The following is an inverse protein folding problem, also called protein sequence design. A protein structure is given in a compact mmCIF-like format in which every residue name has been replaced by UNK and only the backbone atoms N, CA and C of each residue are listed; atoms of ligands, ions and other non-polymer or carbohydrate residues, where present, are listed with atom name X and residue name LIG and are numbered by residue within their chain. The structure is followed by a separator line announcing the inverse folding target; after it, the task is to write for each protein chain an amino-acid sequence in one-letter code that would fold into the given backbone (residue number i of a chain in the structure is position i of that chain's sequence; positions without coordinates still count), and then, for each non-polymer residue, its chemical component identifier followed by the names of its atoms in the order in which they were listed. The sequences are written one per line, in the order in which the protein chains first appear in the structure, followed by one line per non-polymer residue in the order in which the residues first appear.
data_IF_495831694096
#
_entry.id   IF_495831694096
#
_cell.length_a   1.000
_cell.length_b   1.000
_cell.length_c   1.000
_cell.angle_alpha   90.00
_cell.angle_beta   90.00
_cell.angle_gamma   90.00
#
_symmetry.space_group_name_H-M   'P 1'
#
loop_
_entity.id
_entity.type
_entity.pdbx_description
1 polymer ?
#
# COMPACT_ATOMS: atom_id res chain seq x y z
N UNK A 1 38.01 45.35 -1.45
CA UNK A 1 37.32 44.60 -0.43
C UNK A 1 35.94 44.40 -0.35
N UNK A 2 35.26 43.77 -0.71
CA UNK A 2 34.00 43.64 0.21
C UNK A 2 33.36 42.09 0.21
N UNK A 3 33.09 41.49 1.10
CA UNK A 3 32.76 40.25 1.81
C UNK A 3 31.39 40.27 1.17
N UNK A 4 30.83 38.99 0.33
CA UNK A 4 29.92 38.50 0.21
C UNK A 4 29.54 37.24 1.56
N UNK A 5 28.62 37.41 1.91
CA UNK A 5 28.32 36.26 3.18
C UNK A 5 27.63 35.41 2.30
N UNK A 6 28.05 34.05 1.80
CA UNK A 6 27.01 33.17 1.27
C UNK A 6 26.16 32.53 2.38
N UNK A 7 24.54 32.77 2.37
CA UNK A 7 23.74 32.17 3.27
C UNK A 7 24.01 31.04 3.01
N UNK A 8 24.55 30.25 3.68
CA UNK A 8 24.22 28.07 3.64
C UNK A 8 22.55 28.08 3.81
N UNK A 9 22.06 27.56 3.27
CA UNK A 9 20.82 27.41 3.24
C UNK A 9 21.38 25.90 3.66
N UNK A 10 20.81 25.42 4.92
CA UNK A 10 20.80 23.82 5.69
C UNK A 10 19.63 23.72 5.19
N UNK A 11 19.43 22.52 4.10
CA UNK A 11 18.58 21.97 3.65
C UNK A 11 18.93 20.70 4.91
N UNK A 12 18.35 20.89 5.49
CA UNK A 12 18.16 18.96 6.51
C UNK A 12 17.97 17.62 6.05
N UNK A 13 20.09 17.53 5.82
CA UNK A 13 20.33 16.01 5.05
C UNK A 13 19.63 14.86 6.18
N UNK A 14 18.14 14.50 5.79
CA UNK A 14 17.77 13.33 6.05
C UNK A 14 18.58 12.38 6.11
N UNK A 15 19.55 11.91 6.97
CA UNK A 15 20.73 10.58 6.93
C UNK A 15 19.87 9.82 6.65
N UNK A 16 20.30 9.16 5.38
CA UNK A 16 20.15 7.64 4.70
C UNK A 16 20.98 6.83 5.24
N UNK A 17 21.65 7.22 6.22
CA UNK A 17 22.46 5.53 7.18
C UNK A 17 21.40 5.02 7.99
N UNK A 18 20.72 4.52 7.60
CA UNK A 18 19.82 3.36 8.28
C UNK A 18 19.61 2.34 7.21
N UNK A 19 20.56 1.81 6.52
CA UNK A 19 20.18 0.30 5.56
C UNK A 19 19.69 -0.88 6.84
N UNK A 20 17.98 -1.11 6.88
CA UNK A 20 18.09 -2.27 7.20
C UNK A 20 18.09 -3.38 6.46
N UNK A 21 19.42 -3.47 6.42
CA UNK A 21 20.01 -5.40 6.09
C UNK A 21 18.96 -6.08 6.61
N UNK A 22 17.75 -5.97 6.44
CA UNK A 22 16.38 -7.46 7.22
C UNK A 22 15.69 -7.25 5.68
N UNK A 23 15.10 -8.54 5.72
CA UNK A 23 13.63 -8.86 4.67
C UNK A 23 12.70 -7.84 5.08
N UNK A 24 12.26 -6.54 4.25
CA UNK A 24 11.29 -5.99 4.59
C UNK A 24 10.00 -6.75 5.05
N UNK A 25 9.49 -6.92 5.80
CA UNK A 25 8.04 -7.95 6.16
C UNK A 25 7.51 -7.32 4.80
N UNK A 26 6.75 -8.22 4.13
CA UNK A 26 5.96 -8.32 3.12
C UNK A 26 4.73 -6.98 3.30
N UNK A 27 4.96 -5.70 2.81
CA UNK A 27 4.52 -4.55 3.27
C UNK A 27 3.18 -4.40 2.53
N UNK A 28 1.89 -4.48 2.85
CA UNK A 28 0.42 -4.37 2.50
C UNK A 28 0.60 -2.43 2.22
N UNK A 29 0.88 -2.27 1.33
CA UNK A 29 0.78 -1.05 0.85
C UNK A 29 -1.17 -0.49 0.58
N UNK A 30 -0.77 1.14 0.69
CA UNK A 30 -2.37 1.54 0.34
C UNK A 30 -2.59 2.46 -1.31
N UNK A 31 -2.51 2.19 -2.28
CA UNK A 31 -2.79 2.84 -3.55
C UNK A 31 -3.94 3.56 -3.60
N UNK A 32 -4.10 4.77 -4.00
CA UNK A 32 -5.00 5.32 -4.35
C UNK A 32 -6.12 4.90 -5.27
N UNK A 33 -7.34 4.78 -5.46
CA UNK A 33 -8.16 4.74 -6.18
C UNK A 33 -8.06 5.34 -7.62
N UNK A 34 -7.57 6.61 -7.44
CA UNK A 34 -7.55 7.74 -9.04
C UNK A 34 -6.41 6.76 -9.57
N UNK A 35 -5.18 6.55 -8.93
CA UNK A 35 -4.08 5.72 -9.29
C UNK A 35 -4.28 4.29 -10.41
N UNK A 36 -5.12 3.71 -9.03
CA UNK A 36 -5.79 2.26 -9.59
C UNK A 36 -6.06 2.52 -11.47
N UNK A 37 -7.25 3.38 -11.42
CA UNK A 37 -8.25 3.43 -12.30
C UNK A 37 -7.78 4.57 -13.47
N UNK A 38 -6.53 5.56 -13.10
CA UNK A 38 -5.50 6.18 -14.00
C UNK A 38 -5.64 5.13 -15.47
N UNK A 39 -5.83 6.18 -16.29
CA UNK A 39 -5.45 5.69 -18.11
C UNK A 39 -4.24 5.43 -18.41
N UNK A 40 -3.35 4.82 -18.57
CA UNK A 40 -1.87 4.87 -19.40
C UNK A 40 -1.38 3.36 -19.70
N UNK A 41 -0.20 3.61 -20.58
CA UNK A 41 0.06 2.33 -20.79
C UNK A 41 1.66 2.17 -20.43
N UNK A 42 1.74 2.28 -19.18
CA UNK A 42 3.01 2.03 -18.75
C UNK A 42 3.63 0.87 -18.68
N UNK A 43 5.00 0.55 -18.53
CA UNK A 43 6.10 -0.63 -18.98
C UNK A 43 5.67 -1.41 -17.36
N UNK A 44 6.29 -2.37 -17.47
CA UNK A 44 6.48 -3.09 -16.29
C UNK A 44 7.20 -2.63 -15.44
N UNK A 45 8.68 -1.97 -15.53
CA UNK A 45 9.37 -1.22 -15.19
C UNK A 45 9.50 -0.03 -14.71
N UNK A 46 8.41 0.59 -15.81
CA UNK A 46 7.77 2.20 -15.16
C UNK A 46 6.51 1.68 -14.12
N UNK A 47 5.96 0.81 -14.03
CA UNK A 47 5.03 0.46 -13.13
C UNK A 47 5.76 -0.14 -11.70
N UNK A 48 6.96 -0.40 -11.79
CA UNK A 48 7.63 -0.57 -10.63
C UNK A 48 7.80 0.51 -9.77
N UNK A 49 8.75 1.50 -10.46
CA UNK A 49 8.71 3.14 -10.17
C UNK A 49 7.69 3.76 -9.40
N UNK A 50 6.29 3.07 -9.99
CA UNK A 50 5.11 3.83 -9.44
C UNK A 50 5.33 3.05 -8.44
N UNK A 51 5.34 1.59 -7.97
CA UNK A 51 5.10 0.78 -6.84
C UNK A 51 6.44 1.67 -5.69
N UNK A 52 7.13 1.92 -6.23
CA UNK A 52 8.55 2.65 -5.17
C UNK A 52 8.06 4.56 -4.76
N UNK A 53 7.00 4.52 -5.78
CA UNK A 53 6.73 6.39 -5.21
C UNK A 53 5.28 5.67 -4.09
N UNK A 54 4.51 4.82 -4.27
CA UNK A 54 3.62 4.53 -3.43
C UNK A 54 4.05 4.46 -1.99
N UNK A 55 5.30 3.34 -1.85
CA UNK A 55 5.76 3.16 -0.72
C UNK A 55 6.15 3.73 0.05
N UNK A 56 7.09 5.37 -0.94
CA UNK A 56 7.40 6.03 -0.26
C UNK A 56 6.22 6.91 0.66
N UNK A 57 5.32 6.88 0.11
CA UNK A 57 4.09 7.98 0.05
C UNK A 57 3.38 7.07 1.81
N UNK A 58 3.39 5.61 1.90
CA UNK A 58 3.00 5.13 3.37
C UNK A 58 3.58 6.01 3.94
N UNK A 59 4.98 6.28 3.81
CA UNK A 59 5.56 7.03 5.35
C UNK A 59 4.21 7.96 5.67
N UNK A 60 4.10 8.87 5.43
CA UNK A 60 3.17 9.86 5.16
C UNK A 60 1.92 9.37 5.97
N UNK A 61 1.67 8.54 5.81
CA UNK A 61 -0.04 7.77 6.05
C UNK A 61 0.57 6.98 7.27
N UNK A 62 1.49 6.46 8.15
CA UNK A 62 1.95 5.88 8.75
C UNK A 62 1.49 6.85 10.14
N UNK A 63 0.91 5.76 11.25
CA UNK A 63 0.12 6.54 12.44
C UNK A 63 -1.19 7.77 12.20
N UNK A 64 -1.56 8.17 10.70
CA UNK A 64 -2.72 8.36 10.40
C UNK A 64 -3.80 7.69 10.01
N UNK A 65 -4.74 7.31 11.30
CA UNK A 65 -5.95 6.84 10.92
C UNK A 65 -6.50 7.10 9.77
N UNK A 66 -6.66 6.35 8.61
CA UNK A 66 -7.42 6.76 6.81
C UNK A 66 -8.82 6.99 7.27
N UNK A 67 -9.73 6.30 7.82
CA UNK A 67 -11.22 6.55 8.19
C UNK A 67 -11.24 8.09 8.94
N UNK A 68 -10.41 8.47 9.79
CA UNK A 68 -10.49 10.03 10.70
C UNK A 68 -10.13 10.88 10.09
N UNK A 69 -9.04 10.77 8.77
CA UNK A 69 -8.25 12.09 7.46
C UNK A 69 -8.75 11.75 6.23
N UNK A 70 -10.08 11.25 5.79
CA UNK A 70 -10.62 10.83 4.56
C UNK A 70 -10.13 12.32 3.26
N UNK A 71 -9.57 13.21 4.30
CA UNK A 71 -8.76 14.55 3.68
C UNK A 71 -8.00 14.90 3.06
N UNK A 72 -7.86 15.24 2.26
CA UNK A 72 -6.22 15.49 1.67
C UNK A 72 -4.93 15.90 2.43
N UNK A 73 -3.99 14.86 2.25
CA UNK A 73 -2.95 15.14 3.07
C UNK A 73 -1.70 15.73 2.12
N UNK A 74 -1.84 17.89 2.12
CA UNK A 74 -1.35 18.28 1.37
C UNK A 74 0.33 18.34 1.74
N UNK A 75 1.09 17.81 0.44
CA UNK A 75 2.52 17.96 0.69
C UNK A 75 3.06 19.59 0.48
N UNK A 76 4.01 19.74 0.40
CA UNK A 76 4.40 20.82 0.65
C UNK A 76 4.76 21.51 -0.91
N UNK A 77 4.40 23.12 -1.32
CA UNK A 77 3.92 23.86 -2.39
C UNK A 77 4.77 23.41 -3.71
N UNK A 78 6.26 22.53 -3.57
CA UNK A 78 6.78 22.12 -4.86
C UNK A 78 7.49 20.99 -4.95
N UNK A 79 6.47 19.66 -4.58
CA UNK A 79 6.34 18.52 -5.15
C UNK A 79 7.54 18.24 -3.86
N UNK A 80 8.21 16.47 -4.44
CA UNK A 80 9.47 15.58 -4.08
C UNK A 80 10.35 14.94 -4.41
N UNK A 81 11.36 15.50 -4.16
CA UNK A 81 12.75 14.64 -4.62
C UNK A 81 12.61 12.82 -3.97
N UNK A 82 13.03 12.09 -4.97
CA UNK A 82 12.99 10.80 -4.60
C UNK A 82 14.43 10.42 -5.09
N UNK A 83 15.32 9.70 -3.82
CA UNK A 83 16.13 8.96 -4.24
C UNK A 83 15.82 7.63 -3.72
N UNK A 84 16.24 6.45 -4.75
CA UNK A 84 16.40 4.96 -4.42
C UNK A 84 17.53 4.75 -5.38
N UNK A 85 17.57 3.05 -5.00
CA UNK A 85 18.73 2.60 -5.61
C UNK A 85 18.15 2.36 -7.24
N UNK A 86 18.97 1.75 -8.21
CA UNK A 86 18.36 1.56 -9.65
C UNK A 86 17.93 -0.15 -9.29
N UNK A 87 18.21 -1.12 -8.48
CA UNK A 87 18.05 -2.37 -8.12
C UNK A 87 16.58 -2.55 -8.02
N UNK A 88 16.33 -1.35 -7.23
CA UNK A 88 14.69 -1.35 -6.74
C UNK A 88 13.84 -1.58 -7.54
N UNK A 89 13.90 -0.99 -8.65
CA UNK A 89 12.86 -1.15 -10.34
C UNK A 89 13.49 -2.18 -10.84
N UNK A 90 14.45 -2.97 -10.93
CA UNK A 90 14.86 -4.73 -11.66
C UNK A 90 14.32 -5.55 -11.25
N UNK A 91 14.54 -6.84 -11.47
CA UNK A 91 14.03 -8.00 -11.25
C UNK A 91 14.58 -8.75 -10.28
N UNK A 92 16.02 -8.66 -9.96
CA UNK A 92 16.70 -8.67 -9.16
C UNK A 92 17.73 -7.74 -8.70
N UNK A 93 17.58 -8.31 -7.41
CA UNK A 93 18.11 -7.12 -6.74
C UNK A 93 19.92 -6.54 -6.72
N UNK A 94 20.57 -7.71 -7.33
CA UNK A 94 21.91 -7.54 -7.77
C UNK A 94 22.04 -7.01 -9.22
N UNK A 95 20.27 -6.80 -10.00
CA UNK A 95 20.26 -6.43 -11.54
C UNK A 95 21.06 -4.81 -10.91
N UNK A 96 21.85 -4.18 -12.09
CA UNK A 96 22.91 -3.47 -11.80
C UNK A 96 22.53 -2.83 -13.71
N UNK A 97 21.28 -2.93 -14.52
CA UNK A 97 21.48 -2.82 -15.66
C UNK A 97 20.79 -1.44 -16.01
N UNK A 98 22.05 -0.35 -16.05
CA UNK A 98 21.68 1.17 -16.07
C UNK A 98 20.95 1.12 -17.11
N UNK A 99 20.72 0.41 -18.50
CA UNK A 99 20.27 0.75 -19.74
C UNK A 99 19.03 0.54 -19.57
N UNK A 100 18.13 -0.59 -19.00
CA UNK A 100 17.00 -0.87 -18.34
C UNK A 100 16.11 0.41 -18.09
N UNK A 101 17.14 0.67 -16.65
CA UNK A 101 16.95 1.71 -15.62
C UNK A 101 16.96 3.20 -16.26
N UNK A 102 17.68 3.86 -17.55
CA UNK A 102 17.87 4.97 -18.12
C UNK A 102 16.81 4.70 -18.78
N UNK A 103 16.06 3.67 -20.02
CA UNK A 103 15.06 3.31 -20.78
C UNK A 103 13.97 3.69 -19.58
N UNK A 104 13.77 2.87 -18.49
CA UNK A 104 12.57 3.20 -18.08
C UNK A 104 11.91 4.71 -17.07
N UNK A 105 13.01 5.06 -16.60
CA UNK A 105 13.01 6.80 -16.17
C UNK A 105 12.42 7.75 -16.92
N UNK A 106 13.66 7.45 -18.32
CA UNK A 106 13.51 8.29 -19.42
C UNK A 106 12.10 8.54 -19.98
N UNK A 107 11.22 7.26 -20.65
CA UNK A 107 10.25 6.51 -20.70
C UNK A 107 9.46 7.22 -19.86
N UNK A 108 9.10 6.88 -18.38
CA UNK A 108 8.45 7.77 -17.42
C UNK A 108 8.06 8.84 -17.41
N UNK A 109 9.29 9.68 -17.66
CA UNK A 109 9.92 11.41 -17.92
C UNK A 109 8.88 11.94 -18.83
N UNK A 110 8.51 11.36 -19.92
CA UNK A 110 7.95 11.18 -21.45
C UNK A 110 6.10 11.24 -21.22
N UNK A 111 5.68 10.10 -20.13
CA UNK A 111 4.42 10.34 -19.53
C UNK A 111 4.26 11.25 -18.99
N UNK A 112 2.43 11.65 -19.36
CA UNK A 112 2.05 13.05 -17.98
C UNK A 112 0.85 12.41 -17.63
N UNK A 113 0.46 13.18 -16.66
CA UNK A 113 -0.79 12.83 -16.11
C UNK A 113 -1.74 14.08 -16.53
N UNK A 114 -3.06 14.20 -16.88
CA UNK A 114 -3.93 14.88 -17.37
C UNK A 114 -4.55 15.24 -15.85
N UNK A 115 -5.04 16.22 -15.60
CA UNK A 115 -6.05 16.73 -14.80
C UNK A 115 -6.79 17.89 -15.51
N UNK A 116 -8.46 17.27 -15.67
CA UNK A 116 -9.33 18.22 -15.67
C UNK A 116 -10.20 18.57 -14.63
N UNK A 117 -11.41 20.13 -14.21
CA UNK A 117 -11.81 20.44 -13.70
C UNK A 117 -13.04 21.13 -14.82
N UNK A 118 -13.85 21.69 -13.82
CA UNK A 118 -15.10 22.66 -14.30
C UNK A 118 -14.16 23.86 -14.36
N UNK A 119 -13.25 24.29 -14.02
CA UNK A 119 -12.06 25.76 -13.49
C UNK A 119 -10.01 25.66 -14.17
N UNK A 120 -9.91 23.72 -14.02
CA UNK A 120 -8.32 24.08 -13.99
C UNK A 120 -8.27 22.97 -14.79
N UNK A 121 -7.62 23.11 -16.33
CA UNK A 121 -6.92 22.08 -16.64
C UNK A 121 -5.67 22.06 -16.70
N UNK A 122 -4.85 20.66 -16.26
CA UNK A 122 -3.11 20.76 -16.41
C UNK A 122 -2.96 19.78 -16.71
N UNK A 123 -1.34 19.76 -17.37
CA UNK A 123 -0.45 18.26 -17.72
C UNK A 123 0.38 18.49 -17.23
N UNK A 124 1.11 17.64 -16.51
CA UNK A 124 2.31 17.60 -16.34
C UNK A 124 3.16 16.04 -16.25
N UNK A 125 4.31 15.97 -16.33
CA UNK A 125 4.76 14.77 -16.10
C UNK A 125 4.88 13.88 -15.07
N UNK A 126 4.52 12.83 -15.12
CA UNK A 126 4.60 11.69 -13.90
C UNK A 126 5.85 12.01 -13.41
N UNK A 127 7.25 11.72 -13.66
CA UNK A 127 8.66 11.97 -13.19
C UNK A 127 9.05 13.18 -14.05
N UNK A 128 10.14 14.21 -13.13
CA UNK A 128 11.02 15.13 -13.99
C UNK A 128 12.14 15.07 -13.50
N UNK A 129 13.34 15.64 -14.25
CA UNK A 129 14.47 15.39 -13.97
C UNK A 129 15.10 14.24 -13.44
N UNK A 130 14.98 12.97 -14.21
CA UNK A 130 15.61 11.29 -13.79
C UNK A 130 17.22 11.56 -13.57
N UNK A 131 17.93 11.66 -13.19
CA UNK A 131 19.47 11.24 -13.03
C UNK A 131 19.73 10.06 -12.32
N UNK A 132 21.00 9.47 -12.80
CA UNK A 132 21.33 8.62 -12.28
C UNK A 132 23.15 8.40 -11.95
N UNK A 133 23.18 8.75 -10.74
CA UNK A 133 24.54 8.59 -10.37
C UNK A 133 25.03 6.97 -10.63
N UNK A 134 26.24 7.09 -11.83
CA UNK A 134 27.26 5.97 -11.97
C UNK A 134 28.53 5.45 -10.68
N UNK A 135 27.95 4.26 -10.76
CA UNK A 135 29.15 3.83 -9.53
C UNK A 135 28.28 3.85 -8.01
N UNK A 136 27.25 4.33 -7.71
CA UNK A 136 26.57 4.45 -6.70
C UNK A 136 25.25 3.48 -7.04
N UNK A 137 25.21 3.78 -8.36
CA UNK A 137 23.60 3.33 -8.44
C UNK A 137 22.51 3.73 -7.81
N UNK A 138 22.78 5.05 -7.53
CA UNK A 138 21.43 5.54 -6.98
C UNK A 138 20.37 6.54 -8.07
N UNK A 139 19.69 6.65 -8.38
CA UNK A 139 18.54 7.09 -9.18
C UNK A 139 17.85 8.74 -7.90
N UNK A 140 17.70 9.93 -8.68
CA UNK A 140 17.43 10.36 -8.13
C UNK A 140 16.02 11.47 -9.32
N UNK A 141 15.29 11.49 -8.54
CA UNK A 141 14.03 12.60 -9.61
C UNK A 141 13.23 13.16 -8.82
N UNK A 142 12.45 14.57 -9.60
CA UNK A 142 11.43 14.92 -8.99
C UNK A 142 10.00 14.50 -9.55
N UNK A 143 8.99 14.80 -8.48
CA UNK A 143 7.73 14.12 -8.28
C UNK A 143 6.92 15.31 -8.01
N UNK A 144 6.31 16.04 -9.21
CA UNK A 144 5.14 17.22 -8.93
C UNK A 144 4.18 17.12 -7.72
N UNK A 145 3.86 18.56 -7.20
CA UNK A 145 2.93 17.99 -6.36
C UNK A 145 1.48 17.83 -6.26
N UNK A 146 1.17 18.21 -7.65
CA UNK A 146 -0.50 17.28 -7.92
C UNK A 146 -0.44 15.83 -8.08
N UNK A 147 0.88 15.46 -8.80
CA UNK A 147 0.95 13.71 -8.95
C UNK A 147 1.19 13.19 -7.70
N UNK A 148 2.04 13.73 -6.92
CA UNK A 148 2.27 13.21 -5.47
C UNK A 148 1.08 13.13 -4.76
N UNK A 149 -0.06 14.49 -4.54
CA UNK A 149 -1.58 14.62 -4.20
C UNK A 149 -2.10 13.64 -4.39
N UNK A 150 -2.35 13.23 -5.42
CA UNK A 150 -2.95 12.18 -5.92
C UNK A 150 -2.84 10.79 -5.47
N UNK A 151 -1.62 10.69 -5.36
CA UNK A 151 -0.89 9.49 -4.91
C UNK A 151 -1.40 9.24 -3.30
N UNK A 152 -1.70 10.23 -2.59
CA UNK A 152 -2.22 10.75 -1.17
C UNK A 152 -3.35 10.54 -1.22
N UNK A 153 -4.10 10.79 -2.44
CA UNK A 153 -5.72 11.18 -2.13
C UNK A 153 -6.63 9.97 -2.06
N UNK A 154 -7.02 9.58 -1.12
CA UNK A 154 -8.00 8.38 -0.95
C UNK A 154 -9.88 9.44 -0.96
N UNK A 155 -9.58 10.02 -1.07
CA UNK A 155 -11.56 10.71 -0.94
C UNK A 155 -12.55 9.40 -2.06
N UNK A 156 -11.39 9.09 -3.11
CA UNK A 156 -12.13 8.12 -4.08
C UNK A 156 -12.28 6.95 -3.75
N UNK A 157 -11.05 6.60 -2.56
CA UNK A 157 -11.30 5.16 -1.91
C UNK A 157 -10.03 4.66 -1.98
N UNK A 158 -9.20 3.19 -1.67
CA UNK A 158 -7.99 2.70 -1.99
C UNK A 158 -7.78 1.33 -2.49
N UNK A 159 -6.88 0.66 -2.84
CA UNK A 159 -6.51 -0.36 -2.73
C UNK A 159 -5.51 -0.63 -2.08
N UNK A 160 -5.78 -2.14 -1.24
CA UNK A 160 -4.65 -2.67 0.09
C UNK A 160 -3.85 -3.64 -1.02
N UNK A 161 -2.48 -3.68 -1.39
CA UNK A 161 -2.10 -5.13 -1.67
C UNK A 161 -0.47 -5.10 -1.15
N UNK A 162 -0.10 -6.17 -1.65
CA UNK A 162 1.55 -6.68 -1.11
C UNK A 162 1.66 -6.00 -2.24
N UNK A 163 3.22 -5.24 -1.97
CA UNK A 163 4.51 -4.83 -2.87
C UNK A 163 5.23 -6.07 -3.16
N UNK A 164 5.15 -6.89 -2.53
CA UNK A 164 6.42 -7.88 -3.19
C UNK A 164 6.07 -8.65 -4.05
N UNK A 165 4.75 -9.00 -3.87
CA UNK A 165 3.46 -10.00 -4.18
C UNK A 165 3.70 -9.24 -5.99
N UNK A 166 3.53 -7.97 -6.32
CA UNK A 166 3.42 -7.26 -7.17
C UNK A 166 4.34 -6.72 -8.01
N UNK A 167 5.63 -6.69 -7.40
CA UNK A 167 6.95 -6.57 -7.92
C UNK A 167 7.51 -7.84 -8.93
N UNK A 168 6.98 -9.42 -8.28
CA UNK A 168 7.21 -10.32 -9.07
C UNK A 168 6.24 -10.60 -10.56
N UNK A 169 5.56 -9.79 -10.71
CA UNK A 169 5.13 -9.69 -11.87
C UNK A 169 5.48 -9.31 -13.11
N UNK A 170 5.50 -9.96 -14.59
CA UNK A 170 5.99 -9.76 -15.73
C UNK A 170 5.25 -8.75 -16.60
N UNK A 171 4.01 -8.76 -16.30
CA UNK A 171 2.95 -8.62 -17.51
C UNK A 171 2.49 -7.32 -16.98
N UNK A 172 2.14 -5.82 -17.12
CA UNK A 172 1.58 -4.88 -16.45
C UNK A 172 0.01 -5.50 -16.36
N UNK A 173 -0.20 -6.11 -17.20
CA UNK A 173 -1.98 -6.27 -17.35
C UNK A 173 -2.08 -7.16 -15.97
N UNK A 174 -1.14 -8.71 -15.55
CA UNK A 174 -1.20 -8.72 -14.18
C UNK A 174 -1.10 -7.84 -12.68
N UNK A 175 -0.44 -6.67 -13.12
CA UNK A 175 -0.13 -5.84 -12.17
C UNK A 175 -1.52 -5.00 -12.01
N UNK A 176 -2.00 -4.60 -13.08
CA UNK A 176 -3.51 -4.04 -13.13
C UNK A 176 -4.49 -4.80 -12.42
N UNK A 177 -4.75 -5.83 -12.60
CA UNK A 177 -5.63 -6.89 -12.37
C UNK A 177 -5.73 -7.31 -10.38
N UNK A 178 -4.39 -7.57 -10.10
CA UNK A 178 -3.90 -7.14 -8.98
C UNK A 178 -4.60 -6.24 -8.30
N UNK A 179 -3.78 -5.04 -9.02
CA UNK A 179 -4.54 -3.75 -7.88
C UNK A 179 -5.97 -3.73 -7.94
N UNK A 180 -6.51 -4.15 -9.01
CA UNK A 180 -7.82 -4.00 -8.99
C UNK A 180 -8.81 -4.69 -8.10
N UNK A 181 -8.58 -6.69 -8.23
CA UNK A 181 -8.84 -7.29 -7.47
C UNK A 181 -8.53 -7.79 -6.30
N UNK A 182 -7.00 -6.90 -5.75
CA UNK A 182 -6.68 -8.00 -4.17
C UNK A 182 -7.76 -7.17 -3.33
N UNK A 183 -8.03 -8.40 -2.39
CA UNK A 183 -9.18 -8.57 -1.01
C UNK A 183 -10.32 -8.25 -1.33
N UNK A 184 -10.88 -8.27 -2.94
CA UNK A 184 -11.98 -8.02 -3.75
C UNK A 184 -12.89 -9.46 -2.95
N UNK A 185 -14.08 -9.50 -2.54
CA UNK A 185 -14.62 -10.51 -2.85
C UNK A 185 -16.27 -10.79 -3.36
N UNK A 186 -16.71 -9.39 -3.95
CA UNK A 186 -17.79 -9.32 -4.72
C UNK A 186 -16.67 -9.69 -6.72
N UNK A 187 -18.44 -10.33 -6.95
CA UNK A 187 -17.62 -10.09 -8.47
C UNK A 187 -17.76 -8.44 -8.84
N UNK A 188 -16.86 -8.32 -10.03
CA UNK A 188 -16.84 -6.91 -10.53
C UNK A 188 -16.64 -7.29 -12.42
N UNK A 189 -17.90 -6.41 -12.93
CA UNK A 189 -18.01 -6.26 -13.97
C UNK A 189 -17.33 -5.17 -14.87
N UNK A 190 -16.34 -5.36 -15.40
CA UNK A 190 -15.64 -4.11 -16.74
C UNK A 190 -15.91 -4.44 -18.22
N UNK A 191 -16.56 -3.47 -18.67
CA UNK A 191 -16.72 -2.90 -19.70
C UNK A 191 -15.23 -3.21 -20.48
N UNK A 192 -15.67 -3.77 -22.09
CA UNK A 192 -14.43 -4.10 -22.66
C UNK A 192 -13.86 -2.10 -23.36
N UNK A 193 -15.05 -1.38 -23.73
CA UNK A 193 -14.74 -0.48 -24.01
C UNK A 193 -15.40 0.86 -23.02
N UNK A 194 -15.37 1.99 -23.71
CA UNK A 194 -16.10 3.34 -23.08
C UNK A 194 -14.96 4.08 -21.95
N UNK A 195 -15.77 5.02 -21.12
CA UNK A 195 -14.78 5.81 -20.30
C UNK A 195 -14.19 5.13 -19.48
N UNK A 196 -14.54 4.40 -18.46
CA UNK A 196 -14.24 3.29 -17.42
C UNK A 196 -13.54 1.58 -18.23
N UNK A 197 -13.60 0.88 -19.56
CA UNK A 197 -13.60 0.10 -20.25
C UNK A 197 -12.09 0.17 -19.94
N UNK A 198 -12.01 -1.39 -20.22
CA UNK A 198 -10.26 -2.32 -19.84
C UNK A 198 -9.82 -1.23 -21.27
N UNK A 199 -10.18 -1.04 -22.54
CA UNK A 199 -9.26 -0.84 -23.33
C UNK A 199 -8.40 1.01 -23.13
N UNK A 200 -9.24 1.58 -22.46
CA UNK A 200 -9.40 3.09 -22.13
C UNK A 200 -8.23 2.99 -20.85
N UNK A 201 -8.53 2.33 -19.59
CA UNK A 201 -7.58 2.02 -19.17
C UNK A 201 -6.53 1.74 -18.97
N UNK A 202 -6.19 0.31 -19.68
CA UNK A 202 -4.84 0.55 -20.32
C UNK A 202 -4.04 1.13 -21.45
N UNK A 203 -4.83 1.89 -21.97
CA UNK A 203 -3.90 2.65 -23.11
C UNK A 203 -4.11 2.10 -24.35
N UNK A 204 -4.99 0.88 -24.64
CA UNK A 204 -5.31 -0.25 -25.78
C UNK A 204 -6.56 0.18 -26.64
N UNK A 205 -6.60 1.63 -26.87
CA UNK A 205 -8.10 1.95 -27.92
C UNK A 205 -7.48 1.35 -29.52
N UNK A 206 -6.23 1.38 -29.45
CA UNK A 206 -5.63 1.04 -31.08
C UNK A 206 -5.12 -0.29 -30.99
N UNK A 207 -5.25 -0.61 -29.85
CA UNK A 207 -4.62 -2.07 -29.80
C UNK A 207 -5.85 -2.94 -29.73
N UNK A 208 -5.03 -4.28 -30.51
CA UNK A 208 -6.31 -5.84 -30.23
C UNK A 208 -7.84 -5.56 -31.04
N UNK A 209 -7.69 -5.33 -32.08
CA UNK A 209 -9.01 -5.15 -32.99
C UNK A 209 -10.44 -6.19 -33.02
N UNK A 210 -9.93 -7.72 -32.62
CA UNK A 210 -10.30 -8.43 -31.95
C UNK A 210 -10.55 -8.57 -30.36
N UNK A 211 -11.80 -9.01 -30.36
CA UNK A 211 -11.90 -9.46 -28.59
C UNK A 211 -11.08 -10.54 -28.44
N UNK A 212 -11.22 -11.49 -29.27
CA UNK A 212 -10.40 -12.56 -28.70
C UNK A 212 -8.95 -12.49 -28.66
N UNK A 213 -8.31 -11.42 -29.33
CA UNK A 213 -6.81 -11.09 -29.08
C UNK A 213 -6.49 -10.46 -27.87
N UNK A 214 -8.24 -9.52 -27.59
CA UNK A 214 -7.50 -8.46 -26.31
C UNK A 214 -7.83 -10.25 -24.91
N UNK A 215 -8.81 -10.58 -25.18
CA UNK A 215 -8.66 -11.96 -24.16
C UNK A 215 -7.44 -12.38 -24.03
N UNK A 216 -7.13 -13.25 -24.97
CA UNK A 216 -5.69 -13.78 -25.27
C UNK A 216 -4.61 -13.24 -24.23
N UNK A 217 -3.98 -11.74 -25.05
CA UNK A 217 -2.87 -10.94 -24.57
C UNK A 217 -3.21 -10.35 -23.21
N UNK A 218 -4.44 -10.14 -22.87
CA UNK A 218 -4.84 -9.25 -21.74
C UNK A 218 -4.79 -10.31 -20.57
N UNK A 219 -6.09 -10.46 -20.61
CA UNK A 219 -6.99 -11.68 -19.38
C UNK A 219 -6.22 -12.39 -19.15
N UNK A 220 -6.14 -13.79 -20.20
CA UNK A 220 -5.59 -14.59 -19.90
C UNK A 220 -3.58 -14.86 -19.62
N UNK A 221 -3.16 -13.60 -19.94
CA UNK A 221 -1.68 -13.39 -19.86
C UNK A 221 -1.97 -13.15 -17.97
N UNK A 222 -3.04 -11.94 -17.61
CA UNK A 222 -2.68 -11.66 -16.21
C UNK A 222 -3.74 -13.15 -15.52
N UNK A 223 -4.19 -13.48 -15.55
CA UNK A 223 -5.12 -14.63 -15.26
C UNK A 223 -3.56 -15.85 -14.91
N UNK A 224 -2.82 -16.06 -15.72
CA UNK A 224 -1.94 -16.87 -15.70
C UNK A 224 -0.80 -16.56 -14.75
N UNK A 225 -0.32 -15.32 -14.93
CA UNK A 225 0.56 -14.93 -14.07
C UNK A 225 0.20 -14.51 -12.34
N UNK A 226 -0.86 -14.55 -11.95
CA UNK A 226 -1.85 -14.23 -10.93
C UNK A 226 -1.53 -15.25 -10.78
N UNK A 227 -2.10 -16.67 -11.14
CA UNK A 227 -2.60 -17.75 -10.76
C UNK A 227 -0.60 -18.64 -10.47
N UNK A 228 0.07 -17.95 -10.85
CA UNK A 228 1.84 -18.61 -10.74
C UNK A 228 2.29 -17.94 -9.21
N UNK A 229 1.87 -16.47 -9.16
CA UNK A 229 2.94 -15.73 -8.19
C UNK A 229 1.73 -15.08 -6.83
N UNK A 230 0.51 -15.23 -7.12
CA UNK A 230 -0.14 -14.24 -6.12
C UNK A 230 -1.33 -15.12 -5.47
N UNK A 231 -1.62 -15.13 -4.24
CA UNK A 231 -2.64 -15.50 -3.51
C UNK A 231 -4.04 -15.19 -4.07
N UNK A 232 -3.99 -14.38 -4.80
CA UNK A 232 -5.89 -13.64 -5.40
C UNK A 232 -5.38 -14.10 -7.09
N UNK A 233 -6.43 -14.47 -7.36
CA UNK A 233 -6.99 -14.78 -9.09
C UNK A 233 -7.95 -14.26 -9.17
N UNK A 234 -8.69 -14.70 -10.77
CA UNK A 234 -9.76 -14.10 -10.44
C UNK A 234 -10.17 -15.46 -11.89
N UNK A 235 -11.77 -15.49 -12.00
CA UNK A 235 -12.51 -16.23 -12.95
C UNK A 235 -12.96 -14.89 -13.82
N UNK A 236 -13.10 -15.36 -15.15
CA UNK A 236 -13.53 -14.37 -16.13
C UNK A 236 -14.46 -14.93 -16.71
N UNK A 237 -15.90 -14.02 -16.71
CA UNK A 237 -16.99 -14.63 -17.43
C UNK A 237 -17.29 -13.89 -18.46
N UNK A 238 -17.73 -13.36 -19.64
CA UNK A 238 -17.85 -13.37 -21.09
C UNK A 238 -19.26 -12.43 -20.51
N UNK A 239 -19.28 -11.32 -21.17
CA UNK A 239 -21.14 -10.55 -20.87
C UNK A 239 -21.09 -10.01 -22.14
N UNK A 240 -22.27 -10.39 -23.08
CA UNK A 240 -22.48 -10.18 -24.44
C UNK A 240 -23.98 -9.19 -24.54
N UNK A 241 -23.70 -8.40 -25.55
CA UNK A 241 -25.30 -7.52 -25.88
C UNK A 241 -25.08 -8.33 -26.99
N UNK A 242 -26.67 -9.06 -27.14
CA UNK A 242 -26.56 -9.96 -28.56
C UNK A 242 -25.61 -10.42 -28.98
N UNK A 243 -25.05 -10.59 -30.09
CA UNK A 243 -23.75 -10.88 -30.38
C UNK A 243 -22.37 -10.58 -30.26
N UNK A 244 -22.15 -9.24 -29.99
CA UNK A 244 -21.55 -8.60 -29.31
C UNK A 244 -20.69 -8.79 -27.95
N UNK A 245 -19.43 -9.02 -27.66
CA UNK A 245 -18.63 -9.04 -25.62
C UNK A 245 -18.90 -7.02 -25.98
N UNK A 246 -19.20 -7.20 -24.36
CA UNK A 246 -19.78 -6.00 -24.11
C UNK A 246 -18.31 -5.34 -22.94
N UNK A 247 -18.04 -6.93 -22.96
CA UNK A 247 -17.21 -6.88 -21.13
C UNK A 247 -16.77 -7.90 -20.52
N UNK A 248 -16.36 -8.34 -19.83
CA UNK A 248 -16.18 -9.32 -18.16
C UNK A 248 -16.85 -8.62 -16.86
N UNK A 249 -17.46 -10.09 -16.45
CA UNK A 249 -17.48 -10.31 -15.10
C UNK A 249 -16.66 -11.32 -14.35
N UNK A 250 -15.39 -10.21 -13.72
CA UNK A 250 -14.42 -10.79 -13.05
C UNK A 250 -15.09 -11.40 -11.64
N UNK A 251 -14.75 -12.40 -11.89
CA UNK A 251 -15.20 -13.49 -10.04
C UNK A 251 -13.40 -13.36 -9.16
N UNK A 252 -13.29 -12.57 -8.20
CA UNK A 252 -12.20 -13.02 -7.50
C UNK A 252 -11.98 -14.15 -6.71
N UNK A 253 -10.49 -15.11 -6.53
CA UNK A 253 -10.20 -16.07 -6.35
C UNK A 253 -9.17 -15.85 -4.89
N UNK A 254 -9.70 -16.35 -3.86
CA UNK A 254 -8.21 -15.97 -2.80
C UNK A 254 -7.85 -17.89 -2.86
N UNK A 255 -6.45 -17.65 -2.95
CA UNK A 255 -5.91 -19.03 -1.99
C UNK A 255 -5.33 -18.65 -0.95
N UNK A 256 -5.76 -19.46 -0.02
CA UNK A 256 -5.25 -19.22 1.48
C UNK A 256 -3.75 -19.78 1.36
N UNK A 257 -3.98 -20.97 1.13
CA UNK A 257 -2.85 -21.52 0.57
C UNK A 257 -1.05 -21.19 0.39
N UNK A 258 -1.40 -19.75 -0.66
CA UNK A 258 -0.49 -19.67 -1.59
C UNK A 258 -0.45 -18.16 -0.59
N UNK A 259 -0.76 -17.63 0.34
CA UNK A 259 -0.75 -16.43 1.27
C UNK A 259 0.64 -16.49 1.89
N UNK A 260 1.21 -15.04 1.87
CA UNK A 260 2.17 -15.40 3.10
C UNK A 260 2.34 -16.03 4.33
N UNK A 261 2.90 -17.32 5.24
CA UNK A 261 2.64 -17.72 6.33
C UNK A 261 2.46 -16.87 7.47
N UNK A 262 3.19 -15.46 7.63
CA UNK A 262 3.13 -14.42 8.58
C UNK A 262 1.90 -13.81 8.86
N UNK A 263 0.94 -13.61 7.54
CA UNK A 263 -0.13 -13.05 7.14
C UNK A 263 -1.04 -13.76 7.31
N UNK A 264 -1.04 -15.58 7.03
CA UNK A 264 -2.15 -16.86 7.51
C UNK A 264 -2.12 -16.58 8.95
N UNK A 265 -0.65 -16.66 9.46
CA UNK A 265 -0.82 -16.58 11.29
C UNK A 265 -1.43 -15.73 11.66
N UNK A 266 -0.63 -14.47 11.11
CA UNK A 266 -1.57 -13.15 11.84
C UNK A 266 -3.15 -13.26 11.95
N UNK A 267 -3.44 -13.43 10.24
CA UNK A 267 -4.89 -13.60 9.96
C UNK A 267 -5.70 -15.04 11.05
N UNK A 268 -5.21 -15.97 11.30
CA UNK A 268 -5.48 -16.97 12.14
C UNK A 268 -5.41 -16.42 14.02
N UNK A 269 -5.27 -15.77 14.16
CA UNK A 269 -4.60 -15.56 15.58
C UNK A 269 -5.68 -13.99 15.81
N UNK A 270 -5.98 -13.71 14.18
CA UNK A 270 -7.16 -12.60 14.35
C UNK A 270 -8.35 -13.06 14.50
N UNK A 271 -9.03 -14.90 14.07
CA UNK A 271 -9.82 -15.08 14.28
C UNK A 271 -10.19 -15.46 15.72
N UNK A 272 -9.48 -15.82 16.70
CA UNK A 272 -9.36 -16.42 17.48
C UNK A 272 -9.83 -15.53 18.80
N UNK A 273 -10.57 -16.01 19.82
CA UNK A 273 -11.00 -15.06 20.22
C UNK A 273 -9.93 -14.71 21.76
N UNK A 274 -9.53 -13.84 22.36
CA UNK A 274 -9.13 -13.57 23.57
C UNK A 274 -9.04 -14.25 24.37
N UNK A 275 -10.51 -14.78 24.74
CA UNK A 275 -10.23 -16.04 25.50
C UNK A 275 -9.44 -17.08 26.04
N UNK A 276 -9.02 -17.39 24.88
CA UNK A 276 -8.58 -18.13 24.59
C UNK A 276 -6.69 -18.10 24.31
N UNK A 277 -7.21 -16.57 24.57
CA UNK A 277 -5.14 -16.33 24.34
C UNK A 277 -4.91 -15.52 25.77
N UNK A 278 -6.08 -15.34 26.64
CA UNK A 278 -5.38 -14.21 27.48
C UNK A 278 -5.27 -15.79 28.79
N UNK A 279 -4.58 -15.67 30.04
CA UNK A 279 -4.53 -16.35 30.92
C UNK A 279 -6.03 -15.87 31.96
N UNK A 280 -6.42 -17.04 32.51
CA UNK A 280 -7.77 -16.89 33.18
C UNK A 280 -8.07 -15.96 33.87
N UNK A 281 -7.22 -15.62 35.07
CA UNK A 281 -6.49 -14.82 35.86
C UNK A 281 -7.10 -13.87 34.99
N UNK A 282 -6.38 -13.20 33.90
CA UNK A 282 -6.10 -11.55 33.57
C UNK A 282 -7.60 -11.65 32.95
N UNK A 283 -8.30 -12.11 32.41
CA UNK A 283 -9.39 -12.48 31.40
C UNK A 283 -10.76 -12.23 32.39
N UNK A 284 -10.75 -12.69 33.59
CA UNK A 284 -11.64 -12.76 34.68
C UNK A 284 -11.40 -11.10 35.45
N UNK A 285 -10.34 -10.78 35.53
CA UNK A 285 -9.85 -9.54 36.13
C UNK A 285 -10.70 -8.26 35.31
N UNK A 286 -10.24 -8.88 33.94
CA UNK A 286 -11.05 -7.55 32.69
C UNK A 286 -12.33 -7.54 33.35
N UNK A 287 -13.02 -8.92 32.64
CA UNK A 287 -14.27 -8.69 33.20
C UNK A 287 -15.16 -8.06 34.56
N UNK A 288 -14.28 -8.69 35.43
CA UNK A 288 -14.96 -8.30 36.93
C UNK A 288 -14.52 -7.00 37.67
N UNK A 289 -13.17 -7.13 37.83
CA UNK A 289 -12.85 -5.72 38.31
C UNK A 289 -12.39 -4.23 37.45
N UNK A 290 -13.39 -4.62 35.51
CA UNK A 290 -13.00 -3.52 34.81
C UNK A 290 -14.40 -2.99 34.27
N UNK A 291 -15.26 -4.42 34.65
CA UNK A 291 -16.73 -4.73 33.53
C UNK A 291 -16.63 -4.15 32.24
N UNK A 292 -15.37 -5.15 31.90
CA UNK A 292 -15.16 -5.22 30.09
C UNK A 292 -15.98 -6.21 29.91
N UNK A 293 -16.90 -5.99 28.26
CA UNK A 293 -17.81 -6.91 27.58
C UNK A 293 -16.84 -7.93 27.01
N UNK A 294 -17.63 -9.01 26.24
CA UNK A 294 -16.31 -10.19 25.68
C UNK A 294 -15.84 -9.51 24.46
N UNK A 295 -16.95 -8.87 23.98
CA UNK A 295 -16.38 -7.91 22.61
C UNK A 295 -15.60 -6.81 22.80
N UNK A 296 -16.02 -6.11 23.92
CA UNK A 296 -14.67 -5.08 24.05
C UNK A 296 -13.10 -5.51 24.26
N UNK A 297 -13.36 -6.64 25.30
CA UNK A 297 -12.11 -7.38 25.44
C UNK A 297 -11.23 -7.96 23.71
N UNK A 298 -12.38 -8.48 23.02
CA UNK A 298 -11.87 -9.23 21.64
C UNK A 298 -11.42 -8.29 20.61
N UNK A 299 -12.12 -6.57 20.84
CA UNK A 299 -11.99 -5.13 20.29
C UNK A 299 -10.41 -5.04 20.63
N UNK A 300 -9.99 -5.47 21.48
CA UNK A 300 -8.49 -4.70 22.72
C UNK A 300 -7.71 -6.09 22.74
N UNK A 301 -8.32 -7.16 21.88
CA UNK A 301 -7.03 -8.31 22.27
C UNK A 301 -5.57 -8.24 21.71
N UNK A 302 -5.14 -7.18 20.54
CA UNK A 302 -3.92 -7.10 20.45
C UNK A 302 -3.12 -6.60 21.64
N UNK A 303 -3.26 -5.20 22.11
CA UNK A 303 -3.05 -4.70 23.50
C UNK A 303 -2.75 -5.80 24.69
N UNK A 304 -4.06 -6.42 24.67
CA UNK A 304 -4.02 -6.86 26.36
C UNK A 304 -3.26 -8.04 25.98
N UNK A 305 -2.97 -9.40 25.33
CA UNK A 305 -2.27 -10.15 24.81
C UNK A 305 -0.61 -9.97 24.94
N UNK A 306 -0.32 -8.46 24.02
CA UNK A 306 0.84 -7.91 24.29
C UNK A 306 1.45 -7.58 25.63
N UNK A 307 0.39 -7.03 26.25
CA UNK A 307 0.38 -6.59 27.95
C UNK A 307 0.55 -7.85 28.35
N UNK A 308 -0.29 -8.71 28.45
CA UNK A 308 0.06 -10.06 29.18
C UNK A 308 1.94 -10.71 28.93
N UNK A 309 2.65 -10.41 27.42
CA UNK A 309 3.22 -11.57 27.25
C UNK A 309 4.78 -10.58 27.68
N UNK A 310 4.41 -9.31 27.72
CA UNK A 310 5.79 -8.30 27.58
C UNK A 310 5.53 -7.45 28.78
N UNK A 311 4.67 -7.11 29.66
CA UNK A 311 4.80 -6.43 30.82
C UNK A 311 5.24 -6.99 31.82
N UNK A 312 6.04 -7.00 32.52
CA UNK A 312 6.37 -8.19 34.01
C UNK A 312 5.17 -7.79 35.21
N UNK A 313 4.76 -8.99 35.53
CA UNK A 313 3.89 -8.79 36.41
C UNK A 313 2.40 -7.87 35.96
N UNK A 314 1.84 -8.02 34.82
CA UNK A 314 0.56 -7.81 33.89
C UNK A 314 -0.70 -7.77 35.15
N UNK A 315 -0.56 -8.79 35.81
CA UNK A 315 -1.96 -9.29 36.73
C UNK A 315 -1.34 -7.53 38.39
N UNK A 316 -0.24 -7.53 38.51
CA UNK A 316 0.09 -6.60 39.74
C UNK A 316 -0.20 -5.13 38.94
N UNK A 317 0.36 -4.49 37.80
CA UNK A 317 0.08 -3.53 36.99
C UNK A 317 -1.13 -3.71 36.80
N UNK A 318 -2.58 -4.08 36.14
CA UNK A 318 -3.95 -3.58 36.07
C UNK A 318 -4.67 -3.92 37.28
N UNK A 319 -4.16 -4.13 38.07
CA UNK A 319 -3.96 -3.89 40.10
C UNK A 319 -4.05 -2.44 40.29
N UNK A 320 -3.17 -2.22 39.85
CA UNK A 320 -2.57 -0.58 40.31
C UNK A 320 -3.51 0.37 39.57
N UNK A 321 -3.65 0.38 37.88
CA UNK A 321 -4.90 1.01 37.17
C UNK A 321 -6.45 1.07 38.00
N UNK A 322 -6.72 0.64 38.73
CA UNK A 322 -8.02 0.05 39.12
C UNK A 322 -8.38 0.94 39.70
N UNK A 323 -7.39 2.09 40.84
CA UNK A 323 -7.48 3.22 41.14
C UNK A 323 -7.67 4.49 40.36
N UNK A 324 -7.17 4.60 39.27
CA UNK A 324 -7.10 5.11 38.58
C UNK A 324 -8.24 5.53 37.20
N UNK A 325 -8.20 4.00 36.74
CA UNK A 325 -9.52 3.83 36.32
C UNK A 325 -11.06 4.18 36.45
N UNK A 326 -11.34 4.51 38.29
CA UNK A 326 -12.44 4.78 39.02
C UNK A 326 -13.03 6.10 38.40
N UNK A 327 -11.65 6.81 38.13
CA UNK A 327 -11.69 8.44 38.41
C UNK A 327 -11.98 8.45 36.70
N UNK A 328 -11.63 8.01 36.35
CA UNK A 328 -11.48 8.51 34.54
C UNK A 328 -13.32 8.58 33.97
N UNK A 329 -13.06 9.04 32.65
CA UNK A 329 -14.56 9.84 32.40
C UNK A 329 -14.52 8.43 31.04
N UNK A 330 -13.76 7.85 31.08
CA UNK A 330 -13.97 6.17 30.16
C UNK A 330 -12.32 5.16 30.88
N UNK A 331 -12.85 4.61 31.59
CA UNK A 331 -12.28 3.63 32.45
C UNK A 331 -11.60 2.66 31.85
N UNK A 332 -12.46 1.93 30.87
CA UNK A 332 -11.87 1.05 30.15
C UNK A 332 -11.02 1.50 28.83
N UNK A 333 -11.32 2.81 28.37
CA UNK A 333 -10.19 3.27 27.52
C UNK A 333 -8.78 3.63 28.05
N UNK A 334 -8.87 4.06 29.40
CA UNK A 334 -7.36 4.56 30.63
C UNK A 334 -7.00 3.00 30.40
N UNK A 335 -7.38 2.34 30.83
CA UNK A 335 -6.84 0.56 30.97
C UNK A 335 -6.20 0.17 29.62
N UNK A 336 -6.66 0.53 28.95
CA UNK A 336 -6.07 -0.16 27.40
C UNK A 336 -5.22 0.97 26.94
N UNK A 337 -5.21 2.45 27.37
CA UNK A 337 -4.01 3.54 27.14
C UNK A 337 -3.14 3.22 27.96
N UNK A 338 -3.18 3.22 29.26
CA UNK A 338 -2.35 2.65 29.95
C UNK A 338 -1.08 1.76 29.63
N UNK A 339 -2.08 0.48 29.34
CA UNK A 339 -1.22 -0.77 29.00
C UNK A 339 -0.42 -0.14 27.22
N UNK A 340 -0.88 0.42 26.62
CA UNK A 340 0.04 1.07 25.16
C UNK A 340 0.80 1.63 25.84
N UNK A 341 0.89 2.36 26.36
CA UNK A 341 2.04 3.48 27.13
C UNK A 341 2.88 2.65 27.62
N UNK A 342 2.52 1.44 28.38
CA UNK A 342 3.70 0.62 29.31
C UNK A 342 4.44 0.46 28.27
N UNK A 343 3.68 -0.68 27.28
CA UNK A 343 4.28 -1.01 25.54
C UNK A 343 5.74 -0.51 25.09
N UNK A 344 5.13 0.99 25.32
CA UNK A 344 5.99 1.77 24.11
C UNK A 344 7.29 2.29 25.41
N UNK A 345 7.22 2.15 26.42
CA UNK A 345 8.62 2.21 27.37
C UNK A 345 9.65 0.71 27.24
N UNK A 346 8.76 -0.48 27.11
CA UNK A 346 9.64 -1.15 27.00
C UNK A 346 10.52 -1.68 25.72
N UNK A 347 11.51 -2.60 25.46
CA UNK A 347 12.18 -2.18 24.37
C UNK A 347 11.48 -3.33 23.70
N UNK A 348 11.75 -2.95 21.87
CA UNK A 348 11.04 -3.63 21.21
C UNK A 348 11.35 -4.88 21.33
N UNK A 349 10.10 -6.04 20.64
CA UNK A 349 10.38 -7.45 20.65
C UNK A 349 11.28 -7.75 19.49
N UNK A 350 12.19 -8.13 20.01
CA UNK A 350 13.19 -9.22 19.17
C UNK A 350 12.32 -10.43 17.86
#
# INVERSE_FOLDING_TARGET
MSKTKKQHIMAAYVSTDNRPEENLPNRAVFQSYIWTCAKYDFSPYEKRIIYRLIEFAQRWIEGVKLKDNLRKIEPSDCGMNITMPVADILRDENDHNYAKAKAAFTSLSKKGAEYEDDKIWFYTAIIEHPKIELGTGLATFHVYEPVWRAALDFTKGFRKYELATAMKFKSVYAMRFYELLNGQVKPLFVSLDGEHGLRERFGLKDKYDRVNDFKRYVLDVAKRELDEYSPYSFVAKEERAGRKVIGWTLYPVFFEDRENPALQEQARMAKVTARLQLENEVYEYLRYSFDFKTDEINKNKKALIEGQNRIPDFMGFLAELKKGARFADNPKGYVIGAIKRKLKELPPAT
#
